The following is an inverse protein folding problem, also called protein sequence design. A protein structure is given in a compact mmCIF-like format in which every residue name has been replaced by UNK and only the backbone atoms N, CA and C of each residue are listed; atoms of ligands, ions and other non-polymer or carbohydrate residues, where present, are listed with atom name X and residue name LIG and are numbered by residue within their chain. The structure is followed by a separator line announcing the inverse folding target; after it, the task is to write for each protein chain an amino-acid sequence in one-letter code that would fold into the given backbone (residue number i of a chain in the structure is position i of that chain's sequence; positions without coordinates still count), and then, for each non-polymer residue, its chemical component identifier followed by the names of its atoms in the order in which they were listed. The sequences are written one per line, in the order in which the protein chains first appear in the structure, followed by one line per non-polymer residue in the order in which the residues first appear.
data_IF_491331702703
#
_entry.id   IF_491331702703
#
_cell.length_a   1.000
_cell.length_b   1.000
_cell.length_c   1.000
_cell.angle_alpha   90.00
_cell.angle_beta   90.00
_cell.angle_gamma   90.00
#
_symmetry.space_group_name_H-M   'P 1'
#
loop_
_entity.id
_entity.type
_entity.pdbx_description
1 polymer ?
#
# COMPACT_ATOMS: atom_id res chain seq x y z
N UNK A 1 -25.33 1.42 -11.03
CA UNK A 1 -24.79 -0.24 -10.65
C UNK A 1 -23.62 -0.28 -10.92
N UNK A 2 -22.56 -0.18 -10.01
CA UNK A 2 -21.03 0.04 -10.29
C UNK A 2 -20.83 -1.56 -9.89
N UNK A 3 -20.56 -2.26 -11.30
CA UNK A 3 -20.02 -3.56 -10.74
C UNK A 3 -18.41 -3.42 -10.00
N UNK A 4 -18.15 -3.58 -8.70
CA UNK A 4 -17.27 -3.93 -7.55
C UNK A 4 -16.36 -4.86 -8.29
N UNK A 5 -14.96 -4.22 -8.79
CA UNK A 5 -14.01 -5.29 -8.74
C UNK A 5 -13.96 -6.40 -8.03
N UNK A 6 -14.01 -7.57 -7.88
CA UNK A 6 -13.12 -8.38 -7.28
C UNK A 6 -11.79 -8.58 -7.54
N UNK A 7 -11.17 -8.82 -5.96
CA UNK A 7 -9.62 -9.63 -6.22
C UNK A 7 -9.52 -11.04 -6.40
N UNK A 8 -9.45 -11.10 -7.52
CA UNK A 8 -8.68 -12.62 -8.86
C UNK A 8 -7.55 -13.18 -8.40
N UNK A 9 -7.38 -14.11 -8.02
CA UNK A 9 -5.72 -15.07 -8.40
C UNK A 9 -4.99 -14.10 -9.62
N UNK A 10 -4.11 -14.11 -10.01
CA UNK A 10 -3.41 -13.26 -11.28
C UNK A 10 -3.84 -11.65 -11.64
N UNK A 11 -4.94 -10.99 -10.53
CA UNK A 11 -4.80 -9.70 -10.94
C UNK A 11 -3.52 -9.01 -10.76
N UNK A 12 -3.16 -8.08 -12.15
CA UNK A 12 -2.66 -7.31 -11.98
C UNK A 12 -2.73 -5.96 -11.76
N UNK A 13 -2.09 -4.57 -11.32
CA UNK A 13 -2.69 -3.22 -11.27
C UNK A 13 -1.21 -2.51 -11.27
N UNK A 14 -1.38 -1.81 -11.94
CA UNK A 14 -0.08 -0.64 -12.27
C UNK A 14 -0.75 0.86 -11.53
N UNK A 15 0.47 0.90 -10.37
CA UNK A 15 0.43 2.37 -10.44
C UNK A 15 1.51 3.10 -11.05
N UNK A 16 0.95 3.88 -11.89
CA UNK A 16 2.17 4.43 -12.94
C UNK A 16 2.81 5.68 -11.96
N UNK A 17 2.57 6.47 -10.78
CA UNK A 17 3.11 7.56 -10.42
C UNK A 17 3.98 7.11 -10.12
N UNK A 18 3.91 5.55 -8.81
CA UNK A 18 5.10 5.06 -7.94
C UNK A 18 5.80 4.11 -8.82
N UNK A 19 5.72 4.21 -10.09
CA UNK A 19 6.20 2.89 -10.63
C UNK A 19 6.23 1.57 -10.65
N UNK A 20 4.88 1.50 -9.79
CA UNK A 20 4.84 0.21 -9.21
C UNK A 20 3.82 -0.98 -9.57
N UNK A 21 3.88 -2.11 -9.79
CA UNK A 21 3.32 -3.00 -10.36
C UNK A 21 2.78 -4.27 -9.57
N UNK A 22 1.48 -4.09 -8.81
CA UNK A 22 0.79 -5.16 -7.85
C UNK A 22 0.55 -6.52 -8.67
N UNK A 23 0.98 -7.72 -8.07
CA UNK A 23 0.38 -8.89 -8.48
C UNK A 23 0.09 -10.12 -7.49
N UNK A 24 -1.36 -9.99 -7.51
CA UNK A 24 -1.82 -10.56 -6.31
C UNK A 24 -1.92 -12.19 -6.87
N UNK A 25 -1.16 -12.66 -6.91
CA UNK A 25 -0.69 -14.25 -7.02
C UNK A 25 -0.90 -14.90 -5.76
N UNK A 26 -0.89 -14.76 -4.71
CA UNK A 26 -1.20 -15.26 -3.28
C UNK A 26 -2.08 -16.12 -3.23
N UNK A 27 -2.77 -16.57 -2.19
CA UNK A 27 -3.97 -16.89 -1.90
C UNK A 27 -4.94 -15.32 -1.19
N UNK A 28 -5.96 -15.22 -1.27
CA UNK A 28 -6.92 -14.15 -1.43
C UNK A 28 -7.55 -13.71 -0.26
N UNK A 29 -7.75 -15.30 0.59
CA UNK A 29 -8.55 -15.37 1.84
C UNK A 29 -8.04 -15.98 2.69
N UNK A 30 -6.91 -16.26 2.94
CA UNK A 30 -5.58 -16.76 4.09
C UNK A 30 -5.96 -15.63 5.14
N UNK A 31 -6.99 -16.25 6.32
CA UNK A 31 -6.92 -15.19 7.42
C UNK A 31 -5.61 -14.48 8.70
N UNK A 32 -4.58 -14.95 8.21
CA UNK A 32 -3.28 -15.88 8.77
C UNK A 32 -2.45 -14.44 8.19
N UNK A 33 -2.06 -14.84 6.42
CA UNK A 33 -1.43 -13.51 5.85
C UNK A 33 -1.89 -12.99 4.56
N UNK A 34 -1.49 -11.83 4.15
CA UNK A 34 -1.64 -11.36 3.25
C UNK A 34 -0.85 -11.18 2.10
N UNK A 35 -0.41 -11.90 1.47
CA UNK A 35 0.70 -11.78 0.40
C UNK A 35 0.45 -11.49 -1.30
N UNK A 36 1.17 -10.64 -1.95
CA UNK A 36 1.21 -10.34 -3.01
C UNK A 36 2.55 -9.69 -3.45
N UNK A 37 2.50 -10.40 -4.45
CA UNK A 37 4.34 -9.98 -5.66
C UNK A 37 4.09 -8.31 -6.02
N UNK A 38 5.27 -7.69 -5.58
CA UNK A 38 5.60 -6.20 -6.22
C UNK A 38 6.58 -6.36 -7.45
N UNK A 39 6.48 -5.56 -8.28
CA UNK A 39 7.74 -5.12 -9.34
C UNK A 39 7.52 -3.45 -9.09
N UNK A 40 9.43 -2.96 -9.01
CA UNK A 40 9.20 -1.50 -8.99
C UNK A 40 10.11 -1.03 -9.96
N UNK A 41 9.45 -0.37 -10.95
CA UNK A 41 10.84 -0.22 -11.99
C UNK A 41 11.89 1.07 -11.42
N UNK A 42 13.08 1.68 -12.20
CA UNK A 42 13.87 2.37 -11.88
C UNK A 42 13.24 3.44 -11.21
N UNK A 43 13.71 3.85 -9.86
CA UNK A 43 13.11 5.09 -9.21
C UNK A 43 11.90 4.96 -8.60
N UNK A 44 11.17 3.36 -8.74
CA UNK A 44 9.76 3.51 -8.00
C UNK A 44 10.02 3.01 -6.57
N UNK A 45 8.74 3.27 -5.95
CA UNK A 45 8.49 3.64 -4.71
C UNK A 45 7.13 3.09 -3.76
N UNK A 46 7.26 2.19 -2.81
CA UNK A 46 6.15 1.67 -2.15
C UNK A 46 5.54 3.03 -1.71
N UNK A 47 4.07 2.60 -1.47
CA UNK A 47 3.16 3.04 -0.75
C UNK A 47 3.05 4.33 -0.40
N UNK A 48 2.94 5.21 -2.06
CA UNK A 48 2.51 6.53 -2.30
C UNK A 48 3.52 7.68 -2.12
N UNK A 49 4.45 7.23 -3.18
CA UNK A 49 5.31 8.12 -2.88
C UNK A 49 6.33 8.08 -1.90
N UNK A 50 7.05 6.86 -1.49
CA UNK A 50 7.78 6.72 -0.79
C UNK A 50 7.15 7.35 1.09
N UNK A 51 5.68 7.61 0.84
CA UNK A 51 5.79 8.21 2.17
C UNK A 51 5.65 7.62 3.24
N UNK A 52 6.47 8.20 4.72
CA UNK A 52 6.53 6.96 5.99
C UNK A 52 5.08 6.67 6.15
N UNK A 53 5.64 5.66 6.66
CA UNK A 53 3.73 5.23 7.28
C UNK A 53 4.39 3.88 8.32
N UNK A 54 3.31 3.65 9.03
CA UNK A 54 3.10 2.77 10.21
C UNK A 54 2.20 1.23 9.83
N UNK A 55 2.51 0.12 9.97
CA UNK A 55 1.27 -0.61 10.07
C UNK A 55 1.21 -1.02 11.61
N UNK A 56 -0.04 -0.77 12.10
CA UNK A 56 0.23 -0.86 13.95
C UNK A 56 -0.47 -2.22 14.01
N UNK A 57 -0.87 -3.22 12.98
CA UNK A 57 -1.05 -4.50 14.03
C UNK A 57 -0.76 -5.71 13.00
N UNK A 58 0.02 -5.52 11.90
CA UNK A 58 0.61 -6.31 11.41
C UNK A 58 2.37 -5.93 10.80
N UNK A 59 3.19 -7.23 11.09
CA UNK A 59 4.14 -7.31 10.74
C UNK A 59 4.50 -7.58 9.22
N UNK A 60 5.41 -6.45 8.93
CA UNK A 60 5.17 -6.47 6.99
C UNK A 60 6.78 -6.91 6.71
N UNK A 61 6.64 -8.24 5.75
CA UNK A 61 7.59 -8.96 5.37
C UNK A 61 8.25 -8.70 4.11
N UNK A 62 9.09 -8.59 3.54
CA UNK A 62 10.03 -8.26 2.28
C UNK A 62 10.77 -9.50 1.78
N UNK A 63 10.69 -10.26 0.95
CA UNK A 63 11.51 -11.22 0.29
C UNK A 63 12.31 -11.16 -1.34
N UNK A 64 13.31 -10.44 -1.74
CA UNK A 64 13.92 -10.16 -3.30
C UNK A 64 13.74 -11.33 -3.56
N UNK A 65 13.47 -11.42 -5.10
CA UNK A 65 13.40 -12.12 -5.44
C UNK A 65 14.59 -11.84 -6.97
N UNK A 66 14.86 -10.36 -7.44
CA UNK A 66 15.17 -9.72 -8.80
C UNK A 66 15.80 -8.35 -8.09
N UNK A 67 16.54 -7.99 -8.30
CA UNK A 67 16.82 -6.57 -8.44
C UNK A 67 17.66 -5.93 -6.81
N UNK A 68 16.79 -4.72 -6.60
CA UNK A 68 17.42 -4.62 -5.09
C UNK A 68 16.54 -3.50 -4.33
N UNK A 69 16.14 -3.55 -3.37
CA UNK A 69 15.27 -2.57 -2.58
C UNK A 69 15.82 -2.38 -1.08
N UNK A 70 15.92 -1.07 -1.39
CA UNK A 70 15.81 -0.10 -0.13
C UNK A 70 14.55 -0.08 0.94
N UNK A 71 14.80 -0.65 2.44
CA UNK A 71 14.11 -0.15 3.44
C UNK A 71 14.18 0.50 4.44
N UNK A 72 13.63 1.42 4.72
CA UNK A 72 13.86 2.50 6.21
C UNK A 72 13.44 2.07 6.98
N UNK A 73 14.03 1.54 8.40
CA UNK A 73 12.63 1.20 9.32
C UNK A 73 13.02 2.15 10.43
N UNK A 74 12.22 3.03 11.03
CA UNK A 74 12.86 3.81 12.01
C UNK A 74 14.06 4.95 11.44
N UNK A 75 13.85 5.38 10.25
CA UNK A 75 15.53 6.45 10.35
C UNK A 75 16.59 5.45 9.54
N UNK A 76 16.33 4.25 9.89
CA UNK A 76 17.53 3.09 9.72
C UNK A 76 17.36 2.74 7.94
N UNK A 77 18.49 2.76 7.17
CA UNK A 77 18.11 2.17 6.53
C UNK A 77 18.62 0.87 6.13
N UNK A 78 18.84 -0.01 5.19
CA UNK A 78 18.54 -1.77 4.95
C UNK A 78 19.04 -1.31 3.41
N UNK A 79 19.69 -2.18 2.40
CA UNK A 79 19.51 -2.40 1.46
C UNK A 79 19.47 -4.17 0.63
N UNK A 80 18.32 -4.55 0.34
CA UNK A 80 18.40 -6.24 0.46
C UNK A 80 18.36 -6.17 -1.33
N UNK A 81 18.86 -7.61 -1.67
CA UNK A 81 19.68 -8.32 -2.54
C UNK A 81 18.69 -9.38 -3.22
N UNK A 82 18.80 -10.36 -4.21
CA UNK A 82 17.92 -11.39 -4.53
C UNK A 82 18.37 -12.18 -3.17
N UNK A 83 16.92 -13.14 -2.80
CA UNK A 83 17.08 -14.21 -1.82
C UNK A 83 17.38 -13.71 -0.34
N UNK A 84 17.55 -12.18 -0.17
CA UNK A 84 17.49 -11.85 1.46
C UNK A 84 16.32 -11.15 1.56
N UNK A 85 16.00 -11.15 2.87
CA UNK A 85 14.45 -10.75 3.38
C UNK A 85 14.90 -9.73 4.34
N UNK A 86 13.84 -8.48 4.43
CA UNK A 86 13.98 -7.28 5.89
C UNK A 86 12.30 -7.80 6.24
N UNK A 87 12.26 -7.37 7.75
CA UNK A 87 11.04 -7.22 8.15
C UNK A 87 10.83 -5.99 8.92
N UNK A 88 9.49 -5.51 8.45
CA UNK A 88 9.51 -4.16 9.44
C UNK A 88 8.36 -4.42 10.78
N UNK A 89 8.67 -4.56 11.73
CA UNK A 89 7.95 -4.66 13.22
C UNK A 89 6.41 -4.02 12.91
N UNK A 90 5.15 -4.28 13.47
CA UNK A 90 4.31 -3.89 13.82
C UNK A 90 4.79 -2.31 14.74
N UNK A 91 3.81 -1.23 14.08
CA UNK A 91 4.25 0.01 14.61
C UNK A 91 5.57 0.76 14.07
N UNK A 92 6.00 -0.16 13.38
CA UNK A 92 7.43 1.24 13.19
C UNK A 92 7.03 2.06 12.12
N UNK A 93 7.61 3.16 11.71
CA UNK A 93 7.56 3.60 10.73
C UNK A 93 8.33 3.59 9.52
N UNK A 94 8.07 3.34 8.30
CA UNK A 94 8.87 3.04 7.55
C UNK A 94 8.75 3.27 5.90
N UNK A 95 9.16 3.25 5.19
CA UNK A 95 8.97 3.15 3.54
C UNK A 95 10.41 2.32 2.56
N UNK A 96 9.43 1.81 1.55
CA UNK A 96 10.69 1.42 1.00
C UNK A 96 10.46 1.96 -0.54
N UNK A 97 11.46 1.61 -1.38
CA UNK A 97 12.18 1.94 -2.88
C UNK A 97 12.88 0.81 -3.60
N UNK A 98 13.28 1.32 -5.29
CA UNK A 98 13.86 0.96 -5.70
C UNK A 98 15.38 1.34 -5.33
N UNK A 99 16.27 0.69 -5.36
CA UNK A 99 18.01 1.05 -5.00
C UNK A 99 18.78 0.31 -5.95
N UNK A 100 18.21 0.07 -6.97
CA UNK A 100 19.11 -0.17 -8.10
C UNK A 100 18.39 0.43 -9.68
N UNK A 101 20.02 -0.21 -10.69
CA UNK A 101 18.95 0.81 -11.76
C UNK A 101 18.24 -0.15 -12.90
N UNK A 102 18.68 -1.49 -11.98
CA UNK A 102 16.86 -2.69 -12.87
C UNK A 102 15.95 -2.68 -12.24
N UNK A 103 14.64 -3.01 -12.98
CA UNK A 103 13.87 -3.33 -11.69
C UNK A 103 13.71 -4.13 -10.70
N UNK A 104 13.54 -3.89 -9.48
CA UNK A 104 13.55 -4.71 -8.89
C UNK A 104 12.03 -5.62 -8.24
N UNK A 105 12.04 -7.22 -8.31
CA UNK A 105 11.10 -8.19 -7.99
C UNK A 105 10.92 -8.69 -6.59
N UNK A 106 9.98 -8.18 -5.80
CA UNK A 106 9.78 -8.69 -4.62
C UNK A 106 8.43 -9.06 -4.34
N UNK A 107 8.29 -10.05 -3.29
CA UNK A 107 7.04 -10.25 -2.01
C UNK A 107 7.22 -9.98 -1.10
N UNK A 108 6.03 -8.89 -0.73
CA UNK A 108 5.18 -8.47 0.45
C UNK A 108 4.23 -9.16 1.04
N UNK A 109 4.67 -9.44 2.25
CA UNK A 109 3.86 -10.82 3.35
C UNK A 109 3.42 -9.81 4.72
N UNK A 110 2.59 -9.68 4.53
CA UNK A 110 1.29 -9.06 5.96
C UNK A 110 1.17 -10.29 7.17
N UNK A 111 1.52 -10.24 8.52
CA UNK A 111 0.94 -11.01 9.04
C UNK A 111 0.61 -9.99 10.71
N UNK A 112 -0.33 -10.74 10.83
CA UNK A 112 -1.31 -11.13 10.23
C UNK A 112 -2.32 -9.91 9.00
N UNK A 113 -2.98 -11.29 8.21
CA UNK A 113 -3.54 -10.67 7.24
C UNK A 113 -4.17 -9.47 6.79
N UNK A 114 -5.22 -9.37 8.01
CA UNK A 114 -6.35 -7.90 8.06
C UNK A 114 -7.02 -8.00 6.37
N UNK A 115 -7.04 -6.45 6.21
CA UNK A 115 -7.29 -6.16 4.71
C UNK A 115 -6.53 -5.91 3.46
N UNK A 116 -4.97 -6.33 4.45
CA UNK A 116 -4.13 -5.06 3.39
C UNK A 116 -4.35 -5.68 2.09
N UNK A 117 -4.59 -6.81 1.52
CA UNK A 117 -4.78 -7.24 0.12
C UNK A 117 -5.99 -6.31 -0.76
N UNK A 118 -7.38 -6.23 0.34
CA UNK A 118 -8.09 -5.17 -0.25
C UNK A 118 -7.82 -3.72 -0.42
N UNK A 119 -6.74 -3.42 0.42
CA UNK A 119 -5.93 -1.87 0.72
C UNK A 119 -5.07 -1.87 -0.41
N UNK A 120 -4.55 -2.43 -0.42
CA UNK A 120 -3.39 -2.02 -1.72
C UNK A 120 -4.39 -2.44 -3.32
N UNK A 121 -5.17 -3.43 -3.24
CA UNK A 121 -5.72 -3.39 -4.59
C UNK A 121 -6.96 -2.15 -4.86
N UNK A 122 -7.51 -1.87 -4.01
CA UNK A 122 -8.07 -0.16 -3.85
C UNK A 122 -7.20 0.64 -4.61
N UNK A 123 -6.44 1.02 -3.90
CA UNK A 123 -5.07 2.14 -3.89
C UNK A 123 -4.52 2.22 -5.21
N UNK A 124 -4.41 1.03 -5.58
CA UNK A 124 -3.56 0.49 -7.32
C UNK A 124 -4.72 0.86 -8.07
N UNK A 125 -6.04 0.29 -7.93
CA UNK A 125 -7.24 0.52 -8.78
C UNK A 125 -7.95 2.27 -8.83
N UNK A 126 -7.78 3.07 -7.75
CA UNK A 126 -8.20 3.93 -8.01
C UNK A 126 -6.68 5.28 -8.53
N UNK A 127 -5.59 4.69 -8.31
CA UNK A 127 -4.09 5.07 -8.94
C UNK A 127 -4.37 4.61 -10.41
N UNK A 128 -4.68 4.05 -10.95
CA UNK A 128 -4.95 3.59 -12.58
C UNK A 128 -6.07 4.39 -13.12
N UNK A 129 -7.38 4.37 -12.40
CA UNK A 129 -8.41 4.41 -12.89
C UNK A 129 -9.28 6.11 -12.70
N UNK A 130 -8.46 6.44 -11.65
CA UNK A 130 -8.97 7.77 -11.33
C UNK A 130 -7.49 9.22 -10.93
N UNK A 131 -7.17 8.83 -11.98
CA UNK A 131 -5.69 9.87 -12.04
C UNK A 131 -5.76 11.65 -11.53
N UNK A 132 -6.73 11.72 -12.14
CA UNK A 132 -7.52 13.24 -11.36
C UNK A 132 -7.87 13.47 -9.79
N UNK A 133 -7.09 12.71 -8.77
CA UNK A 133 -7.73 12.19 -7.59
C UNK A 133 -6.11 12.47 -7.07
N UNK A 134 -5.12 12.40 -7.97
CA UNK A 134 -3.69 12.34 -7.67
C UNK A 134 -2.88 13.51 -7.85
N UNK A 135 -2.56 14.46 -7.43
CA UNK A 135 -1.39 15.48 -7.95
C UNK A 135 -0.47 15.03 -8.71
N UNK A 136 0.41 15.77 -9.93
CA UNK A 136 1.20 15.42 -10.71
C UNK A 136 2.63 14.69 -10.49
N UNK A 137 2.60 14.75 -8.87
CA UNK A 137 3.69 13.65 -8.73
C UNK A 137 3.52 12.66 -8.12
N UNK A 138 1.70 12.50 -8.19
CA UNK A 138 1.26 11.15 -7.88
C UNK A 138 0.77 10.84 -6.16
N UNK A 139 0.64 11.88 -5.53
CA UNK A 139 0.37 11.90 -3.87
C UNK A 139 -1.34 12.05 -4.15
N UNK A 140 -2.15 11.38 -3.31
CA UNK A 140 -3.30 11.14 -3.06
C UNK A 140 -4.11 12.28 -2.35
N UNK A 141 -5.31 13.02 -3.15
CA UNK A 141 -5.60 14.32 -2.58
C UNK A 141 -6.14 13.68 -0.96
N UNK A 142 -6.05 14.96 -0.10
CA UNK A 142 -5.99 14.40 1.68
C UNK A 142 -7.76 14.22 1.49
N UNK A 143 -8.75 14.07 0.66
CA UNK A 143 -9.85 13.85 1.35
C UNK A 143 -9.54 11.92 1.10
N UNK A 144 -9.25 12.03 0.07
CA UNK A 144 -9.15 10.25 -0.56
C UNK A 144 -7.77 9.31 0.85
N UNK A 145 -7.25 10.24 0.61
CA UNK A 145 -6.55 8.98 1.77
C UNK A 145 -6.89 9.58 3.23
N UNK A 146 -8.11 10.61 3.49
CA UNK A 146 -8.92 10.07 4.32
C UNK A 146 -9.88 9.10 4.48
N UNK A 147 -10.28 9.21 3.21
CA UNK A 147 -11.20 8.10 2.77
C UNK A 147 -11.12 6.62 3.03
N UNK A 148 -9.44 6.86 2.53
CA UNK A 148 -8.66 5.18 2.46
C UNK A 148 -8.47 4.75 3.84
N UNK A 149 -8.01 5.48 4.52
CA UNK A 149 -7.50 5.14 5.96
C UNK A 149 -8.86 5.29 7.14
N UNK A 150 -9.65 5.52 6.66
CA UNK A 150 -10.81 5.54 7.33
C UNK A 150 -11.77 4.26 6.79
N UNK A 151 -11.38 3.96 5.81
CA UNK A 151 -12.29 2.75 5.49
C UNK A 151 -11.65 1.33 6.42
N UNK A 152 -9.97 1.60 5.65
CA UNK A 152 -9.23 0.35 6.16
C UNK A 152 -8.65 0.90 7.07
N UNK A 153 -8.95 0.85 8.80
CA UNK A 153 -9.01 0.92 10.00
C UNK A 153 -7.98 0.47 10.29
N UNK A 154 -6.64 0.38 11.13
CA UNK A 154 -6.00 -0.71 11.71
C UNK A 154 -5.00 -0.97 10.77
N UNK A 155 -4.93 -0.57 9.02
CA UNK A 155 -3.94 -1.42 8.29
C UNK A 155 -2.89 -0.15 7.98
N UNK A 156 -2.82 0.97 8.20
CA UNK A 156 -2.04 1.66 7.64
C UNK A 156 -2.39 3.66 8.10
N UNK A 157 -1.31 3.60 8.96
CA UNK A 157 -1.07 5.68 8.99
C UNK A 157 -0.24 5.78 8.46
N UNK A 158 -0.50 7.16 8.59
CA UNK A 158 0.81 8.16 8.40
C UNK A 158 2.03 8.50 9.48
N UNK A 159 3.33 8.98 9.35
CA UNK A 159 4.03 8.21 10.51
C UNK A 159 3.73 9.65 11.02
N UNK A 160 4.28 10.04 12.12
CA UNK A 160 3.92 11.45 12.45
C UNK A 160 3.15 11.83 13.65
N UNK A 161 2.13 12.35 12.79
CA UNK A 161 1.06 12.87 13.40
C UNK A 161 0.25 11.37 14.69
N UNK A 162 -0.26 11.56 15.68
CA UNK A 162 -0.66 10.28 16.59
C UNK A 162 -1.84 9.79 15.89
N UNK A 163 -1.98 8.64 16.02
CA UNK A 163 -3.28 7.33 14.98
C UNK A 163 -3.99 7.64 15.77
N UNK A 164 -4.40 8.41 17.24
CA UNK A 164 -6.02 8.63 17.29
C UNK A 164 -6.66 9.82 16.60
N UNK A 165 -5.34 10.55 16.60
CA UNK A 165 -6.18 11.88 16.07
C UNK A 165 -6.05 11.70 14.62
N UNK A 166 -5.35 10.93 13.80
CA UNK A 166 -5.65 10.38 12.47
C UNK A 166 -7.06 9.51 12.33
N UNK A 167 -7.69 9.11 13.31
CA UNK A 167 -8.40 8.20 13.40
C UNK A 167 -9.44 9.19 13.32
N UNK A 168 -9.87 10.20 14.58
CA UNK A 168 -10.79 11.08 14.63
C UNK A 168 -11.38 11.97 13.57
N UNK A 169 -10.19 12.37 12.90
CA UNK A 169 -9.99 13.41 11.94
C UNK A 169 -11.14 12.33 10.38
N UNK A 170 -10.06 11.30 10.25
CA UNK A 170 -10.74 10.64 8.96
C UNK A 170 -12.62 10.39 9.27
N UNK A 171 -12.50 10.29 10.26
CA UNK A 171 -13.99 9.57 10.68
C UNK A 171 -14.42 10.57 10.37
N UNK A 172 -14.41 11.76 10.35
CA UNK A 172 -15.32 12.82 10.54
C UNK A 172 -14.84 13.68 8.42
N UNK A 173 -13.91 13.22 8.28
CA UNK A 173 -13.57 13.74 7.16
C UNK A 173 -13.90 12.41 5.81
N UNK A 174 -14.25 11.14 6.12
CA UNK A 174 -14.60 10.39 5.15
C UNK A 174 -16.35 10.31 4.68
N UNK A 175 -17.36 11.10 5.51
CA UNK A 175 -18.41 11.47 4.98
C UNK A 175 -17.90 12.51 3.78
N UNK A 176 -17.50 13.38 3.85
CA UNK A 176 -17.36 14.45 3.06
C UNK A 176 -16.74 14.22 2.07
N UNK A 177 -15.21 13.29 2.13
CA UNK A 177 -14.95 12.59 0.91
C UNK A 177 -16.14 12.21 -0.34
N UNK A 178 -17.02 11.01 0.77
CA UNK A 178 -17.78 10.50 -0.37
C UNK A 178 -18.90 11.47 -0.93
N UNK A 179 -19.39 12.78 -0.62
CA UNK A 179 -19.97 13.55 -0.77
C UNK A 179 -18.99 14.20 -2.12
N UNK A 180 -17.97 14.40 -2.17
CA UNK A 180 -16.96 14.99 -3.17
C UNK A 180 -16.83 14.08 -4.41
N UNK A 181 -17.47 12.80 -3.93
CA UNK A 181 -17.39 11.66 -5.36
C UNK A 181 -16.33 10.88 -5.24
N UNK A 182 -15.74 10.95 -4.43
CA UNK A 182 -14.25 9.62 -3.72
C UNK A 182 -15.13 8.33 -3.64
N UNK A 183 -14.55 7.54 -4.08
CA UNK A 183 -14.81 5.81 -3.36
C UNK A 183 -14.53 5.07 -3.70
N UNK A 184 -14.14 3.97 -3.27
CA UNK A 184 -13.67 2.32 -3.25
C UNK A 184 -13.86 1.95 -4.92
N UNK A 185 -12.69 1.18 -5.29
CA UNK A 185 -13.72 0.47 -6.70
C UNK A 185 -13.69 -1.10 -6.25
N UNK A 186 -13.13 -1.40 -5.43
CA UNK A 186 -13.22 -2.97 -4.71
C UNK A 186 -13.83 -2.73 -3.36
N UNK A 187 -14.84 -3.97 -3.19
CA UNK A 187 -15.86 -3.66 -2.12
C UNK A 187 -14.87 -3.99 -1.20
N UNK A 188 -14.60 -3.38 0.07
CA UNK A 188 -14.30 -3.78 1.45
C UNK A 188 -14.52 -4.47 2.35
N UNK A 189 -15.72 -4.54 2.34
CA UNK A 189 -16.76 -6.14 3.06
C UNK A 189 -16.19 -7.40 2.18
N UNK A 190 -15.72 -7.00 1.04
CA UNK A 190 -15.29 -8.43 0.70
C UNK A 190 -16.73 -9.69 0.19
#
# INVERSE_FOLDING_TARGET
MTLSMSIERGLTLVNAFNKETFIFSGPLDDPTTARFDLRLEQGGSGGGNALVHVHPGADEHFLVRKGRIKVVISGKEQSIGPGERAVVPRGQPHFFANAGEEPAEFTVEFTPAQQHLRFFANFASIAAKRTHWFSKQGDPHFLLIALLLHTYRNHLYLAGPPILLQKILFRILAPLARLKGYRMEIDPAG
#
